data_IF_885427860499
#
_entry.id   IF_885427860499
#
_cell.length_a   1.000
_cell.length_b   1.000
_cell.length_c   1.000
_cell.angle_alpha   90.00
_cell.angle_beta   90.00
_cell.angle_gamma   90.00
#
_symmetry.space_group_name_H-M   'P 1'
#
loop_
_entity.id
_entity.type
_entity.pdbx_description
1 polymer ?
#
# COMPACT_ATOMS: atom_id res chain seq x y z
N UNK A 1 11.90 17.93 9.18
CA UNK A 1 12.05 17.60 10.38
C UNK A 1 10.35 17.11 10.86
N UNK A 2 9.79 15.87 10.93
CA UNK A 2 8.68 15.63 11.42
C UNK A 2 8.27 16.32 12.83
N UNK A 3 7.02 17.60 13.49
CA UNK A 3 7.33 18.42 14.58
C UNK A 3 6.35 17.53 15.19
N UNK A 4 7.14 16.89 15.97
CA UNK A 4 7.04 16.21 17.23
C UNK A 4 6.33 16.93 18.58
N UNK A 5 4.64 17.39 18.76
CA UNK A 5 3.59 17.86 19.58
C UNK A 5 3.25 16.89 20.92
N UNK A 6 3.74 16.42 21.52
CA UNK A 6 3.50 15.48 22.71
C UNK A 6 2.42 15.87 23.94
N UNK A 7 0.92 15.13 24.21
CA UNK A 7 0.28 16.14 24.63
C UNK A 7 0.81 15.69 26.47
N UNK A 8 2.09 15.12 26.47
CA UNK A 8 2.59 14.74 27.79
C UNK A 8 3.80 16.16 28.39
N UNK A 9 3.80 17.29 26.98
CA UNK A 9 4.64 18.59 26.99
C UNK A 9 4.21 19.78 27.35
N UNK A 10 3.84 20.29 28.55
CA UNK A 10 3.05 21.62 28.28
C UNK A 10 3.55 22.02 27.34
N UNK A 11 4.79 22.75 27.06
CA UNK A 11 5.53 23.47 25.81
C UNK A 11 5.09 23.33 24.74
N UNK A 12 5.02 22.07 24.17
CA UNK A 12 4.66 21.51 23.14
C UNK A 12 3.16 21.44 22.60
N UNK A 13 2.19 21.03 23.61
CA UNK A 13 0.72 21.00 23.70
C UNK A 13 0.21 22.53 23.62
N UNK A 14 1.24 23.63 24.00
CA UNK A 14 0.82 25.25 23.81
C UNK A 14 1.25 25.90 22.42
N UNK A 15 2.34 25.19 22.11
CA UNK A 15 2.45 25.32 20.60
C UNK A 15 1.27 24.34 19.34
N UNK A 16 0.66 23.40 19.67
CA UNK A 16 -0.41 23.00 19.17
C UNK A 16 -1.06 24.01 19.12
N UNK A 17 -1.35 24.28 20.28
CA UNK A 17 -2.79 25.42 20.67
C UNK A 17 -2.55 26.71 19.35
N UNK A 18 -1.39 27.42 19.90
CA UNK A 18 -1.16 28.35 18.93
C UNK A 18 -0.93 27.89 17.41
N UNK A 19 -0.83 26.95 16.96
CA UNK A 19 -0.59 26.48 15.59
C UNK A 19 -2.71 26.64 15.31
N UNK A 20 -3.47 25.54 15.73
CA UNK A 20 -4.68 25.44 15.92
C UNK A 20 -5.56 26.86 15.68
N UNK A 21 -4.81 28.11 16.35
CA UNK A 21 -4.90 29.31 16.83
C UNK A 21 -5.18 29.84 15.48
N UNK A 22 -3.85 30.18 14.78
CA UNK A 22 -3.68 30.86 13.61
C UNK A 22 -4.27 30.27 12.41
N UNK A 23 -4.98 29.11 12.25
CA UNK A 23 -5.16 28.31 11.37
C UNK A 23 -6.25 28.65 11.43
N UNK A 24 -7.16 28.84 12.32
CA UNK A 24 -8.85 29.43 12.50
C UNK A 24 -8.46 30.74 12.09
N UNK A 25 -7.65 31.32 12.30
CA UNK A 25 -8.31 33.50 12.55
C UNK A 25 -6.91 33.93 11.86
N UNK A 26 -6.32 33.21 10.50
CA UNK A 26 -5.12 34.15 10.05
C UNK A 26 -6.18 33.14 8.20
N UNK A 27 -5.94 34.32 7.40
CA UNK A 27 -5.78 34.25 5.64
C UNK A 27 -4.64 34.12 5.02
N UNK A 28 -4.44 33.52 4.03
CA UNK A 28 -3.53 33.29 2.83
C UNK A 28 -4.32 33.87 1.59
N UNK A 29 -3.79 34.39 0.91
CA UNK A 29 -4.23 35.36 0.11
C UNK A 29 -5.77 35.87 0.02
N UNK A 30 -6.24 35.91 0.69
CA UNK A 30 -8.00 35.88 0.69
C UNK A 30 -8.85 35.06 1.11
N UNK A 31 -8.02 33.34 1.08
CA UNK A 31 -8.63 32.20 1.91
C UNK A 31 -8.07 32.18 2.88
N UNK A 32 -9.35 31.50 4.15
CA UNK A 32 -8.69 31.02 5.27
C UNK A 32 -7.46 30.24 5.38
N UNK A 33 -6.65 30.44 6.17
CA UNK A 33 -5.64 29.03 6.49
C UNK A 33 -5.98 27.55 6.56
N UNK A 34 -7.04 27.60 7.06
CA UNK A 34 -7.90 26.48 7.77
C UNK A 34 -8.11 25.53 6.36
N UNK A 35 -8.92 26.81 4.74
CA UNK A 35 -9.45 25.67 3.88
C UNK A 35 -7.97 25.58 2.70
N UNK A 36 -7.10 26.84 3.32
CA UNK A 36 -5.74 26.45 2.20
C UNK A 36 -5.41 24.93 2.72
N UNK A 37 -5.14 24.65 4.52
CA UNK A 37 -4.89 23.21 5.20
C UNK A 37 -5.33 22.25 4.31
N UNK A 38 -6.86 22.43 4.39
CA UNK A 38 -7.66 21.32 3.77
C UNK A 38 -7.56 20.71 2.49
N UNK A 39 -7.45 21.42 1.36
CA UNK A 39 -7.27 21.31 0.21
C UNK A 39 -6.20 21.11 -0.17
N UNK A 40 -4.96 20.67 0.54
CA UNK A 40 -3.58 19.97 1.19
C UNK A 40 -4.22 18.16 2.08
N UNK A 41 -4.70 18.35 2.61
CA UNK A 41 -5.02 17.32 3.66
C UNK A 41 -6.01 16.02 3.49
N UNK A 42 -7.21 16.95 2.86
CA UNK A 42 -8.44 16.52 2.56
C UNK A 42 -7.99 14.83 1.12
N UNK A 43 -7.41 15.69 0.06
CA UNK A 43 -6.97 14.27 -0.68
C UNK A 43 -5.99 13.39 0.04
N UNK A 44 -4.80 13.74 0.74
CA UNK A 44 -4.42 12.55 1.66
C UNK A 44 -5.24 11.58 2.12
N UNK A 45 -5.98 12.37 2.67
CA UNK A 45 -7.07 11.42 3.34
C UNK A 45 -7.76 10.70 2.77
N UNK A 46 -7.92 10.94 1.28
CA UNK A 46 -8.97 9.98 0.24
C UNK A 46 -7.93 9.25 -0.41
N UNK A 47 -6.78 9.26 -0.96
CA UNK A 47 -5.80 8.36 -1.16
C UNK A 47 -5.33 7.46 0.14
N UNK A 48 -4.60 7.82 1.17
CA UNK A 48 -4.49 7.10 2.27
C UNK A 48 -4.96 6.46 3.54
N UNK A 49 -5.49 7.78 3.70
CA UNK A 49 -6.79 7.44 4.70
C UNK A 49 -6.44 8.81 5.89
N UNK A 50 -7.01 9.04 6.84
CA UNK A 50 -7.03 9.88 7.85
C UNK A 50 -5.88 9.93 9.25
N UNK A 51 -5.46 10.58 9.38
CA UNK A 51 -4.46 10.91 10.39
C UNK A 51 -5.17 9.76 11.59
N UNK A 52 -4.07 9.17 12.56
CA UNK A 52 -4.00 8.30 13.85
C UNK A 52 -3.62 9.23 14.98
N UNK A 53 -3.64 10.25 14.47
CA UNK A 53 -2.92 11.27 15.74
C UNK A 53 -4.25 12.49 15.68
N UNK A 54 -3.99 13.23 16.74
CA UNK A 54 -4.75 14.26 16.88
C UNK A 54 -4.52 15.18 16.04
N UNK A 55 -5.14 15.89 15.69
CA UNK A 55 -4.98 17.04 14.79
C UNK A 55 -6.09 18.09 15.29
N UNK A 56 -5.76 19.10 13.85
CA UNK A 56 -6.66 20.61 13.67
C UNK A 56 -7.84 20.70 14.29
N UNK A 57 -8.59 19.13 13.83
CA UNK A 57 -10.32 19.39 14.55
C UNK A 57 -10.59 18.63 15.35
N UNK A 58 -9.52 17.85 16.35
CA UNK A 58 -9.50 17.54 17.77
C UNK A 58 -9.38 18.41 18.58
N UNK A 59 -8.54 19.34 18.28
CA UNK A 59 -8.12 20.52 19.19
C UNK A 59 -8.46 21.46 18.91
N UNK A 60 -9.45 21.80 17.62
CA UNK A 60 -10.26 22.38 17.69
C UNK A 60 -12.13 22.70 18.12
N UNK A 61 -11.87 21.57 17.86
CA UNK A 61 -13.33 21.46 19.15
C UNK A 61 -13.05 21.37 20.97
N UNK A 62 -11.85 20.94 21.21
CA UNK A 62 -11.83 21.16 22.49
C UNK A 62 -11.64 22.49 22.93
N UNK A 63 -10.92 23.69 21.78
CA UNK A 63 -10.83 24.56 22.00
C UNK A 63 -11.64 25.37 22.25
N UNK A 64 -12.89 24.95 21.81
CA UNK A 64 -14.42 25.33 21.26
C UNK A 64 -15.04 25.60 22.70
N UNK A 65 -14.79 24.02 23.25
CA UNK A 65 -15.80 23.82 24.46
C UNK A 65 -14.95 24.30 25.90
N UNK A 66 -13.65 24.78 25.40
CA UNK A 66 -13.38 24.84 27.37
C UNK A 66 -12.64 25.68 27.29
N UNK A 67 -12.02 27.12 25.91
CA UNK A 67 -11.96 28.16 25.85
C UNK A 67 -13.07 29.04 25.32
N UNK A 68 -13.98 28.51 24.54
CA UNK A 68 -14.77 29.25 24.10
C UNK A 68 -14.20 30.18 22.26
N UNK A 69 -15.27 29.82 21.08
CA UNK A 69 -15.49 29.71 20.41
C UNK A 69 -14.42 30.80 19.75
N UNK A 70 -14.89 32.13 20.45
CA UNK A 70 -13.87 33.78 20.05
C UNK A 70 -12.78 33.93 21.38
N UNK A 71 -12.10 33.03 21.94
CA UNK A 71 -11.14 32.70 22.69
C UNK A 71 -10.34 33.38 22.35
N UNK A 72 -9.39 35.19 22.69
CA UNK A 72 -8.69 35.57 22.35
C UNK A 72 -7.12 34.07 22.49
N UNK A 73 -5.98 34.44 21.57
CA UNK A 73 -4.86 33.59 22.23
C UNK A 73 -4.09 33.00 23.61
N UNK A 74 -4.72 34.67 24.05
CA UNK A 74 -4.11 34.82 25.20
C UNK A 74 -4.68 33.67 26.57
N UNK A 75 -5.86 33.31 26.26
CA UNK A 75 -6.79 32.26 26.59
C UNK A 75 -6.04 30.86 27.17
N UNK A 76 -5.01 30.61 26.25
CA UNK A 76 -3.90 29.61 26.61
C UNK A 76 -2.97 29.68 27.74
N UNK A 77 -3.00 30.79 28.18
CA UNK A 77 -2.20 30.97 29.64
C UNK A 77 -2.33 30.89 31.23
N UNK A 78 -4.08 30.71 30.73
CA UNK A 78 -4.58 30.16 31.88
C UNK A 78 -4.40 28.73 32.26
N UNK A 79 -3.12 28.39 33.51
CA UNK A 79 -3.12 27.24 33.82
C UNK A 79 -4.46 26.12 34.14
N UNK A 80 -5.37 26.92 34.76
CA UNK A 80 -6.74 26.05 35.06
C UNK A 80 -7.46 25.48 33.73
N UNK A 81 -7.63 26.35 32.74
CA UNK A 81 -8.48 25.84 31.42
C UNK A 81 -6.70 25.09 30.55
N UNK A 82 -6.16 25.60 30.74
CA UNK A 82 -4.88 24.43 29.86
C UNK A 82 -4.55 22.96 30.41
N UNK A 83 -4.66 23.01 31.69
CA UNK A 83 -5.00 21.76 32.40
C UNK A 83 -6.11 20.92 32.45
N UNK A 84 -7.44 21.42 32.17
CA UNK A 84 -8.52 20.98 31.53
C UNK A 84 -8.92 20.38 30.05
N UNK A 85 -7.66 21.15 29.86
CA UNK A 85 -7.69 20.90 27.84
C UNK A 85 -6.65 19.97 27.72
N UNK A 86 -5.75 19.83 28.64
CA UNK A 86 -4.86 18.76 28.75
C UNK A 86 -5.66 17.01 29.36
N UNK A 87 -6.75 17.25 29.90
CA UNK A 87 -7.12 16.39 30.78
C UNK A 87 -8.08 16.20 29.32
N UNK A 88 -9.32 16.62 29.09
CA UNK A 88 -9.76 16.54 28.14
C UNK A 88 -9.53 16.13 26.58
N UNK A 89 -8.07 16.28 26.52
CA UNK A 89 -7.13 15.71 24.71
C UNK A 89 -7.06 14.38 25.48
N UNK A 90 -6.48 14.16 26.74
CA UNK A 90 -6.16 12.70 26.58
C UNK A 90 -7.02 12.04 26.90
N UNK A 91 -8.89 11.93 27.32
CA UNK A 91 -9.63 11.29 27.01
C UNK A 91 -10.25 10.99 25.09
N UNK A 92 -9.47 11.49 24.20
CA UNK A 92 -9.44 11.37 22.79
C UNK A 92 -8.57 9.94 22.40
N UNK A 93 -9.33 9.68 21.74
CA UNK A 93 -8.32 8.01 20.97
C UNK A 93 -6.66 8.48 20.95
N UNK A 94 -5.74 7.50 21.29
CA UNK A 94 -4.26 7.59 20.94
C UNK A 94 -4.53 6.91 20.06
N UNK A 95 -3.44 7.22 19.14
CA UNK A 95 -2.94 6.71 17.76
C UNK A 95 -2.48 5.36 18.41
N UNK A 96 -3.46 4.64 17.25
CA UNK A 96 -2.90 2.86 17.62
C UNK A 96 -1.96 2.47 16.80
N UNK A 97 -1.42 3.29 15.71
CA UNK A 97 -0.08 2.87 15.14
C UNK A 97 1.38 3.53 15.97
N UNK A 98 2.03 2.85 16.43
CA UNK A 98 3.29 3.02 16.69
C UNK A 98 4.41 3.87 15.92
N UNK A 99 4.75 5.63 16.13
CA UNK A 99 6.09 5.43 14.92
C UNK A 99 7.16 6.21 15.85
N UNK A 100 6.99 6.12 16.91
CA UNK A 100 8.08 6.75 18.12
C UNK A 100 8.94 5.82 18.39
N UNK A 101 9.96 6.10 19.47
CA UNK A 101 10.93 5.00 20.03
C UNK A 101 9.87 5.47 21.80
N UNK A 102 9.88 4.55 22.29
CA UNK A 102 9.04 4.39 23.00
C UNK A 102 9.77 3.81 24.45
N UNK A 103 10.39 3.69 25.74
CA UNK A 103 10.53 3.04 26.55
C UNK A 103 10.12 1.61 27.38
N UNK A 104 10.74 1.05 27.35
CA UNK A 104 9.77 -0.61 27.79
C UNK A 104 8.96 0.05 28.71
N UNK A 105 9.44 0.70 30.40
CA UNK A 105 8.68 0.85 30.94
C UNK A 105 7.45 2.21 30.54
N UNK A 106 7.89 2.92 29.71
CA UNK A 106 6.76 3.63 28.85
C UNK A 106 5.55 3.41 29.05
N UNK A 107 3.83 3.68 29.36
CA UNK A 107 3.03 3.87 28.64
C UNK A 107 3.28 4.28 27.09
N UNK A 108 2.77 3.45 26.22
CA UNK A 108 2.88 3.92 24.80
C UNK A 108 2.35 4.60 24.03
N UNK A 109 0.67 4.55 24.61
CA UNK A 109 -0.31 5.96 24.56
C UNK A 109 -0.07 6.94 25.19
N UNK A 110 0.49 6.80 26.20
CA UNK A 110 0.89 8.30 26.99
C UNK A 110 1.61 9.04 26.33
N UNK A 111 2.85 8.26 25.89
CA UNK A 111 4.02 8.96 25.29
C UNK A 111 3.86 9.34 23.88
N UNK A 112 3.53 8.97 23.13
CA UNK A 112 3.12 9.07 21.64
C UNK A 112 1.32 9.71 21.13
N UNK A 113 0.48 9.92 21.96
CA UNK A 113 -0.26 10.89 21.76
C UNK A 113 -0.22 12.56 22.36
N UNK A 114 -0.49 12.92 21.06
CA UNK A 114 -0.65 14.21 20.80
C UNK A 114 -0.64 15.27 19.54
N UNK A 115 -0.49 16.16 19.44
CA UNK A 115 -0.74 17.05 17.82
C UNK A 115 -0.31 16.71 16.93
N UNK A 116 -0.56 16.51 15.82
CA UNK A 116 0.31 16.42 14.32
C UNK A 116 -0.64 17.68 13.43
N UNK A 117 0.51 18.63 13.09
CA UNK A 117 0.09 19.13 11.79
C UNK A 117 -0.34 18.37 10.24
N UNK A 118 0.51 17.62 10.11
CA UNK A 118 0.02 16.80 8.71
C UNK A 118 0.82 14.90 9.58
N UNK A 119 -0.36 14.30 10.65
CA UNK A 119 0.17 13.45 10.97
C UNK A 119 0.17 12.07 10.13
N UNK A 120 0.50 11.25 11.44
CA UNK A 120 0.79 9.49 9.99
C UNK A 120 -0.80 9.18 10.07
N UNK A 121 -0.86 8.71 8.69
CA UNK A 121 -2.00 8.03 8.49
C UNK A 121 -2.21 6.57 8.70
N UNK A 122 -3.41 6.26 9.42
CA UNK A 122 -3.66 4.33 9.89
C UNK A 122 -3.36 4.03 8.77
N UNK A 123 -2.85 2.99 8.57
CA UNK A 123 -2.74 1.87 7.20
C UNK A 123 -2.90 0.80 7.84
N UNK A 124 -4.08 -0.69 7.17
CA UNK A 124 -3.77 -1.72 8.26
C UNK A 124 -2.77 -2.60 8.63
N UNK A 125 -1.95 -2.86 7.11
CA UNK A 125 -0.72 -3.24 7.08
C UNK A 125 0.01 -2.48 8.48
N UNK A 126 0.36 -1.73 8.80
CA UNK A 126 1.24 -1.44 9.72
C UNK A 126 1.14 -1.61 11.07
N UNK A 127 -0.58 -1.20 11.20
CA UNK A 127 -1.56 -1.77 12.42
C UNK A 127 -1.14 -3.29 12.70
N UNK A 128 -1.22 -3.85 11.75
CA UNK A 128 -0.72 -5.59 11.58
C UNK A 128 0.86 -5.65 11.76
N UNK A 129 1.47 -5.09 11.45
CA UNK A 129 2.55 -5.36 12.30
C UNK A 129 3.09 -4.67 13.22
N UNK A 130 2.32 -3.79 13.80
CA UNK A 130 2.40 -3.08 15.49
C UNK A 130 1.84 -4.13 16.18
N UNK A 131 0.65 -4.96 15.82
CA UNK A 131 0.57 -6.11 16.55
C UNK A 131 0.84 -7.50 16.60
N UNK A 132 1.88 -7.37 15.57
CA UNK A 132 2.93 -8.98 15.38
C UNK A 132 4.21 -8.59 15.87
N UNK A 133 4.67 -7.12 16.22
CA UNK A 133 6.17 -6.88 16.68
C UNK A 133 5.66 -7.39 18.32
N UNK A 134 7.41 -7.00 18.63
CA UNK A 134 7.84 -6.35 20.40
C UNK A 134 6.56 -5.78 20.67
N UNK A 135 6.57 -6.41 22.06
CA UNK A 135 5.54 -5.85 23.27
C UNK A 135 4.15 -6.73 22.42
N UNK A 136 3.54 -7.03 21.82
CA UNK A 136 2.57 -7.74 21.98
C UNK A 136 2.96 -9.39 21.29
N UNK A 137 3.85 -9.39 20.77
CA UNK A 137 5.01 -10.78 20.20
C UNK A 137 5.81 -11.09 20.87
N UNK A 138 6.56 -11.83 21.17
CA UNK A 138 7.53 -12.35 22.03
C UNK A 138 7.91 -12.76 23.31
N UNK A 139 9.03 -12.40 23.45
CA UNK A 139 9.21 -12.14 25.16
C UNK A 139 10.23 -11.51 25.50
N UNK A 140 10.46 -10.77 26.40
CA UNK A 140 11.86 -10.08 26.82
C UNK A 140 13.18 -10.77 26.22
N UNK A 141 13.32 -12.50 26.45
CA UNK A 141 14.68 -13.21 26.42
C UNK A 141 14.17 -13.22 24.30
N UNK A 142 13.38 -13.20 23.75
CA UNK A 142 13.45 -13.60 22.62
C UNK A 142 11.65 -12.86 21.72
N UNK A 143 12.45 -11.52 21.47
CA UNK A 143 11.76 -10.64 20.85
C UNK A 143 11.53 -10.75 19.72
N UNK A 144 10.59 -10.65 18.99
CA UNK A 144 10.58 -10.05 17.38
C UNK A 144 10.06 -8.81 17.58
N UNK A 145 11.32 -8.44 16.91
CA UNK A 145 11.31 -7.35 16.66
C UNK A 145 11.22 -6.61 15.03
N UNK A 146 10.70 -7.13 14.08
CA UNK A 146 11.00 -7.01 12.79
C UNK A 146 9.60 -8.29 12.55
N UNK A 147 8.71 -7.36 11.41
CA UNK A 147 7.83 -8.39 11.20
C UNK A 147 7.90 -8.96 9.71
N UNK A 148 7.08 -9.92 8.89
CA UNK A 148 7.23 -10.20 7.51
C UNK A 148 6.08 -9.48 6.83
N UNK A 149 6.44 -9.20 5.45
CA UNK A 149 5.12 -9.22 4.76
C UNK A 149 4.60 -10.44 4.46
N UNK A 150 4.77 -11.62 4.62
CA UNK A 150 3.62 -12.72 4.80
C UNK A 150 2.62 -12.65 5.97
N UNK A 151 2.80 -11.67 7.27
CA UNK A 151 2.07 -11.22 7.95
C UNK A 151 0.70 -10.71 8.21
N UNK A 152 0.78 -9.93 6.49
CA UNK A 152 -0.12 -8.93 6.23
C UNK A 152 -0.94 -10.00 5.42
N UNK A 153 -0.55 -10.71 4.85
CA UNK A 153 -0.95 -11.64 4.12
C UNK A 153 -1.94 -12.57 4.63
N UNK A 154 -0.70 -13.29 5.59
CA UNK A 154 -1.99 -14.23 6.65
C UNK A 154 -2.98 -13.56 7.52
N UNK A 155 -2.70 -12.44 7.93
CA UNK A 155 -4.08 -11.22 8.38
C UNK A 155 -5.18 -11.06 7.63
N UNK A 156 -4.85 -10.93 6.47
CA UNK A 156 -5.49 -11.20 4.89
C UNK A 156 -6.40 -12.29 4.59
N UNK A 157 -6.49 -13.16 5.96
CA UNK A 157 -6.60 -14.87 5.53
C UNK A 157 -5.91 -15.62 4.78
N UNK A 158 -4.79 -15.62 4.24
CA UNK A 158 -4.01 -16.30 3.55
C UNK A 158 -3.38 -17.51 4.44
N UNK A 159 -4.01 -18.70 4.35
CA UNK A 159 -3.77 -19.77 5.04
C UNK A 159 -2.94 -20.57 4.10
N UNK A 160 -1.82 -20.00 2.89
CA UNK A 160 -0.50 -20.38 2.33
C UNK A 160 0.32 -19.50 3.20
N UNK A 161 0.07 -18.29 3.56
CA UNK A 161 1.01 -17.02 3.90
C UNK A 161 1.15 -18.07 5.36
N UNK A 162 0.27 -18.15 6.47
CA UNK A 162 0.55 -18.50 7.54
C UNK A 162 0.89 -19.87 7.41
N UNK A 163 0.78 -20.88 6.80
CA UNK A 163 1.79 -22.13 6.57
C UNK A 163 3.01 -21.74 6.33
N UNK A 164 3.29 -20.89 5.78
CA UNK A 164 4.81 -20.19 5.04
C UNK A 164 5.58 -20.14 6.16
N UNK A 165 4.83 -19.17 7.33
CA UNK A 165 5.44 -18.10 8.30
C UNK A 165 5.38 -19.39 9.95
N UNK A 166 5.22 -20.59 9.51
CA UNK A 166 5.00 -21.76 10.43
C UNK A 166 5.86 -22.53 10.63
N UNK A 167 6.35 -22.77 9.01
CA UNK A 167 7.74 -23.19 8.07
C UNK A 167 8.84 -22.61 8.49
N UNK A 168 9.01 -21.27 8.57
CA UNK A 168 9.82 -20.44 8.78
C UNK A 168 9.97 -20.42 10.38
N UNK A 169 9.37 -21.07 11.12
CA UNK A 169 9.10 -20.89 12.91
C UNK A 169 8.58 -19.58 13.34
N UNK A 170 8.13 -17.94 12.71
CA UNK A 170 7.38 -17.43 12.95
C UNK A 170 6.66 -17.36 14.27
N UNK A 171 5.73 -18.50 14.20
CA UNK A 171 4.83 -18.75 14.71
C UNK A 171 4.63 -19.47 16.23
N UNK A 172 6.09 -19.70 16.05
CA UNK A 172 6.68 -19.76 17.46
C UNK A 172 7.00 -18.87 18.07
N UNK A 173 7.01 -17.76 18.39
CA UNK A 173 7.24 -16.17 18.97
C UNK A 173 5.94 -16.70 19.81
N UNK A 174 6.33 -16.27 21.06
CA UNK A 174 4.91 -16.22 22.33
C UNK A 174 3.94 -15.14 22.06
N UNK A 175 2.98 -15.41 22.01
CA UNK A 175 1.56 -14.97 21.86
C UNK A 175 1.39 -14.68 20.21
N UNK A 176 1.86 -14.87 19.13
CA UNK A 176 1.96 -15.15 17.65
C UNK A 176 0.97 -15.60 17.18
N UNK A 177 0.07 -16.62 17.74
CA UNK A 177 -0.83 -17.32 17.09
C UNK A 177 -2.52 -16.67 17.68
N UNK A 178 -1.99 -16.36 19.13
CA UNK A 178 -3.23 -15.78 19.77
C UNK A 178 -3.61 -14.05 19.34
N UNK A 179 -2.60 -13.47 18.74
CA UNK A 179 -2.44 -11.97 18.14
C UNK A 179 -2.61 -12.06 16.77
N UNK A 180 -2.68 -13.16 15.69
CA UNK A 180 -3.04 -13.66 14.47
C UNK A 180 -4.42 -13.44 14.32
N UNK A 181 -5.14 -14.95 15.35
CA UNK A 181 -6.71 -14.67 15.72
C UNK A 181 -7.23 -13.68 15.79
N UNK A 182 -6.53 -12.76 16.80
CA UNK A 182 -7.42 -11.61 16.85
C UNK A 182 -7.23 -10.80 15.58
N UNK A 183 -6.35 -10.44 14.87
CA UNK A 183 -6.52 -9.87 14.08
C UNK A 183 -7.12 -10.48 12.42
N UNK A 184 -7.41 -11.43 12.45
CA UNK A 184 -8.19 -12.43 11.68
C UNK A 184 -9.30 -11.48 11.89
N UNK A 185 -10.21 -12.39 13.12
CA UNK A 185 -11.16 -11.87 13.54
C UNK A 185 -12.13 -10.13 13.17
N UNK A 186 -11.03 -9.17 13.63
CA UNK A 186 -11.03 -7.75 13.20
C UNK A 186 -10.98 -7.49 11.89
N UNK A 187 -10.18 -8.37 11.31
CA UNK A 187 -10.02 -8.15 9.56
C UNK A 187 -11.55 -8.87 9.02
N UNK A 188 -11.85 -10.08 9.44
CA UNK A 188 -13.32 -10.32 9.01
C UNK A 188 -14.68 -9.95 9.37
N UNK A 189 -14.40 -8.78 10.29
CA UNK A 189 -15.53 -8.07 10.51
C UNK A 189 -15.66 -6.80 9.78
N UNK A 190 -14.43 -6.55 9.00
CA UNK A 190 -14.67 -5.63 8.25
C UNK A 190 -15.67 -5.23 7.11
N UNK A 191 -16.89 -4.41 7.17
CA UNK A 191 -17.66 -4.45 6.20
C UNK A 191 -16.87 -3.35 4.60
N UNK A 192 -17.62 -3.76 3.24
CA UNK A 192 -17.80 -3.23 2.57
C UNK A 192 -17.15 -1.62 2.64
N UNK A 193 -18.04 -1.05 3.42
CA UNK A 193 -17.80 0.51 3.47
C UNK A 193 -16.40 1.00 4.07
N UNK A 194 -15.48 -0.04 4.90
CA UNK A 194 -14.10 0.05 5.67
C UNK A 194 -13.38 -0.96 4.80
N UNK A 195 -13.46 -1.13 3.82
CA UNK A 195 -12.75 -1.56 2.15
C UNK A 195 -12.61 -0.36 1.42
N UNK A 196 -13.53 0.19 0.98
CA UNK A 196 -13.92 1.08 0.07
C UNK A 196 -13.62 2.76 0.71
N UNK A 197 -13.01 2.56 2.44
CA UNK A 197 -12.82 4.59 2.71
C UNK A 197 -11.78 4.66 2.16
N UNK A 198 -10.57 4.62 1.43
CA UNK A 198 -9.80 5.65 0.70
C UNK A 198 -8.79 4.28 -0.01
N UNK A 199 -8.76 5.01 -1.25
CA UNK A 199 -7.58 3.79 -2.46
C UNK A 199 -6.75 3.66 -1.73
N UNK A 200 -5.98 3.54 -0.29
CA UNK A 200 -5.09 3.04 -0.06
C UNK A 200 -5.64 0.88 0.60
N UNK A 201 -7.16 1.51 1.42
CA UNK A 201 -8.12 -0.09 1.53
C UNK A 201 -8.68 -1.25 0.50
N UNK A 202 -8.81 0.21 -0.61
CA UNK A 202 -9.27 -0.37 -1.57
C UNK A 202 -8.25 -1.47 -2.52
N UNK A 203 -7.37 -1.22 -2.29
CA UNK A 203 -5.81 -1.63 -3.65
C UNK A 203 -6.06 -2.80 -2.43
N UNK A 204 -5.24 -3.04 -1.43
CA UNK A 204 -5.28 -4.23 -0.22
C UNK A 204 -6.51 -4.99 -0.26
N UNK A 205 -7.58 -4.43 -0.89
CA UNK A 205 -8.67 -5.36 -0.52
C UNK A 205 -8.66 -5.81 -2.26
N UNK A 206 -7.94 -4.89 -3.23
CA UNK A 206 -7.75 -5.58 -4.53
C UNK A 206 -7.31 -6.93 -5.11
N UNK A 207 -5.99 -7.14 -3.81
CA UNK A 207 -5.17 -8.09 -3.55
C UNK A 207 -5.41 -9.52 -3.02
N UNK A 208 -6.84 -9.39 -2.20
CA UNK A 208 -7.21 -10.18 -1.38
C UNK A 208 -7.79 -12.04 -2.12
N UNK A 209 -8.16 -11.56 -3.57
CA UNK A 209 -8.69 -12.60 -4.79
C UNK A 209 -7.82 -13.74 -4.79
N UNK A 210 -5.94 -13.28 -4.93
CA UNK A 210 -5.13 -13.42 -4.84
C UNK A 210 -4.76 -14.40 -4.10
N UNK A 211 -5.48 -14.30 -2.69
CA UNK A 211 -4.58 -15.23 -1.28
C UNK A 211 -5.47 -16.50 -1.26
N UNK A 212 -6.28 -16.64 -1.98
CA UNK A 212 -7.45 -17.75 -2.70
C UNK A 212 -6.76 -19.11 -2.57
N UNK A 213 -7.01 -20.00 -2.28
CA UNK A 213 -6.68 -21.21 -3.11
C UNK A 213 -7.58 -21.69 -4.67
N UNK A 214 -7.26 -21.67 -5.84
CA UNK A 214 -7.81 -21.71 -6.60
C UNK A 214 -8.54 -22.89 -7.06
N UNK A 215 -10.00 -23.45 -6.81
CA UNK A 215 -10.46 -24.44 -6.61
C UNK A 215 -10.87 -25.37 -8.16
N UNK A 216 -11.23 -26.63 -8.41
CA UNK A 216 -11.87 -27.24 -9.74
C UNK A 216 -12.36 -25.91 -10.58
N UNK A 217 -13.27 -24.99 -10.26
CA UNK A 217 -13.92 -24.13 -11.53
C UNK A 217 -12.08 -23.55 -12.10
N UNK A 218 -11.19 -23.26 -11.35
CA UNK A 218 -10.10 -22.79 -12.86
C UNK A 218 -9.04 -24.08 -13.19
N UNK A 219 -8.65 -23.26 -14.45
CA UNK A 219 -8.04 -24.53 -15.11
C UNK A 219 -6.61 -24.95 -14.07
N UNK A 220 -6.03 -26.18 -14.42
CA UNK A 220 -5.70 -27.23 -13.83
C UNK A 220 -3.99 -26.53 -13.23
N UNK A 221 -3.72 -25.87 -14.23
CA UNK A 221 -2.32 -25.02 -13.37
C UNK A 221 -2.29 -24.21 -12.30
N UNK A 222 -3.34 -23.44 -12.53
CA UNK A 222 -3.64 -22.65 -10.78
C UNK A 222 -4.07 -23.27 -9.37
N UNK A 223 -4.47 -24.84 -9.85
CA UNK A 223 -5.13 -25.74 -8.43
C UNK A 223 -4.09 -26.30 -8.10
N UNK A 224 -2.34 -25.73 -8.29
CA UNK A 224 -1.44 -26.08 -7.80
C UNK A 224 -0.91 -25.00 -6.43
N UNK A 225 -0.38 -25.78 -5.49
CA UNK A 225 0.63 -24.93 -4.71
C UNK A 225 1.25 -23.89 -4.86
N UNK A 226 1.94 -24.37 -5.97
CA UNK A 226 3.17 -23.54 -6.70
C UNK A 226 2.40 -22.10 -7.55
N UNK A 227 1.12 -22.45 -7.96
CA UNK A 227 0.61 -21.12 -8.39
C UNK A 227 -0.37 -20.65 -7.06
N UNK A 228 -0.89 -20.97 -6.22
CA UNK A 228 -0.96 -19.95 -4.66
C UNK A 228 0.44 -19.56 -4.17
N UNK A 229 1.32 -20.09 -4.44
CA UNK A 229 2.80 -19.30 -3.85
C UNK A 229 2.83 -18.32 -4.90
N UNK A 230 2.84 -18.00 -6.23
CA UNK A 230 2.79 -16.90 -7.11
C UNK A 230 1.68 -16.21 -7.04
N UNK A 231 0.86 -16.42 -6.66
CA UNK A 231 -0.22 -15.10 -6.53
C UNK A 231 -0.02 -14.31 -5.35
N UNK A 232 0.50 -15.45 -3.97
CA UNK A 232 1.02 -14.48 -2.76
C UNK A 232 1.76 -13.64 -3.45
N UNK A 233 3.15 -14.75 -3.55
CA UNK A 233 4.19 -13.45 -4.46
C UNK A 233 3.83 -12.12 -5.40
N UNK A 234 3.19 -12.60 -6.01
CA UNK A 234 2.57 -11.49 -6.96
C UNK A 234 1.68 -10.00 -5.86
N UNK A 235 0.74 -11.05 -4.73
CA UNK A 235 0.19 -9.84 -4.07
C UNK A 235 1.45 -9.21 -3.07
N UNK A 236 2.39 -9.70 -2.55
CA UNK A 236 3.74 -8.87 -1.69
C UNK A 236 4.23 -7.99 -2.73
N UNK A 237 4.40 -8.03 -3.84
CA UNK A 237 4.99 -7.40 -4.93
C UNK A 237 4.07 -6.11 -5.36
N UNK A 238 2.86 -6.62 -5.37
CA UNK A 238 2.02 -5.42 -5.49
C UNK A 238 1.94 -4.10 -4.30
N UNK A 239 1.53 -5.29 -2.91
CA UNK A 239 1.86 -4.66 -1.77
C UNK A 239 3.61 -3.61 -1.42
N UNK A 240 4.17 -4.63 -2.20
CA UNK A 240 5.43 -3.61 -2.14
C UNK A 240 5.47 -2.26 -2.88
N UNK A 241 5.05 -2.46 -4.18
CA UNK A 241 4.75 -0.92 -4.72
C UNK A 241 3.95 0.22 -4.22
N UNK A 242 2.74 -0.14 -3.40
CA UNK A 242 1.62 0.34 -2.42
C UNK A 242 2.51 0.69 -1.37
N UNK A 243 3.55 0.36 -1.00
CA UNK A 243 4.21 0.91 0.38
C UNK A 243 5.57 1.87 -0.23
N UNK A 244 5.81 1.83 -0.90
CA UNK A 244 7.25 2.72 -2.22
C UNK A 244 6.41 4.09 -2.16
N UNK A 245 5.17 3.78 -3.39
CA UNK A 245 4.23 5.09 -3.77
C UNK A 245 3.68 5.66 -2.46
N UNK A 246 3.43 5.12 -1.47
CA UNK A 246 2.88 6.14 0.11
C UNK A 246 4.18 6.44 0.74
N UNK A 247 5.23 6.30 0.23
CA UNK A 247 6.72 6.68 0.89
C UNK A 247 7.14 7.93 0.55
N UNK A 248 6.79 8.27 -0.66
CA UNK A 248 6.82 9.47 -1.29
C UNK A 248 7.95 9.45 -2.25
N UNK A 249 7.69 9.42 -3.47
CA UNK A 249 8.47 9.74 -4.99
C UNK A 249 8.07 8.23 -5.62
N UNK A 250 7.86 8.33 -6.66
CA UNK A 250 7.95 7.22 -7.86
C UNK A 250 8.57 7.53 -9.11
N UNK A 251 9.38 7.13 -10.07
CA UNK A 251 9.40 7.40 -11.34
C UNK A 251 9.44 6.16 -12.07
N UNK A 252 9.31 6.22 -13.48
CA UNK A 252 8.32 5.53 -14.11
C UNK A 252 9.33 4.39 -14.62
N UNK A 253 8.11 3.34 -15.15
CA UNK A 253 9.00 2.06 -16.18
C UNK A 253 8.58 2.19 -17.57
N UNK A 254 9.84 1.80 -18.50
CA UNK A 254 9.84 1.59 -19.98
C UNK A 254 9.44 0.26 -20.19
N UNK A 255 8.67 -0.24 -21.03
CA UNK A 255 8.65 -1.81 -21.66
C UNK A 255 8.57 -1.10 -22.84
N UNK A 256 9.62 -2.01 -23.87
CA UNK A 256 9.37 -1.69 -25.18
C UNK A 256 8.11 -2.58 -25.93
N UNK A 257 7.86 -1.50 -26.93
CA UNK A 257 7.05 -2.18 -28.11
C UNK A 257 7.42 -3.25 -29.08
N UNK A 258 8.06 -4.20 -28.58
CA UNK A 258 8.13 -5.63 -30.00
C UNK A 258 7.27 -5.29 -30.78
N UNK A 259 8.59 -5.06 -32.10
CA UNK A 259 7.77 -4.83 -33.67
C UNK A 259 8.26 -6.01 -34.94
N UNK A 260 7.35 -7.25 -35.11
CA UNK A 260 7.80 -7.98 -35.79
C UNK A 260 6.08 -8.10 -37.03
N UNK A 261 6.72 -8.43 -38.11
CA UNK A 261 5.72 -8.58 -39.05
C UNK A 261 4.79 -9.92 -38.71
N UNK A 262 3.85 -10.16 -38.47
CA UNK A 262 2.55 -10.87 -37.83
C UNK A 262 2.50 -12.16 -38.88
N UNK A 263 2.72 -13.59 -38.73
CA UNK A 263 1.46 -14.82 -38.87
C UNK A 263 0.39 -13.95 -38.44
N UNK A 264 -0.56 -14.88 -38.03
CA UNK A 264 -2.11 -15.01 -36.80
C UNK A 264 -1.46 -14.35 -35.93
N UNK A 265 -2.21 -13.89 -34.94
CA UNK A 265 -1.80 -13.48 -33.62
C UNK A 265 -2.01 -14.92 -33.21
N UNK A 266 -1.24 -15.07 -32.31
CA UNK A 266 -0.78 -16.33 -31.15
C UNK A 266 -1.87 -16.10 -29.88
N UNK A 267 -2.91 -17.50 -30.15
CA UNK A 267 -3.40 -17.34 -28.96
C UNK A 267 -3.27 -16.72 -27.53
N UNK A 268 -3.22 -15.75 -27.15
CA UNK A 268 -3.26 -15.62 -25.82
C UNK A 268 -3.81 -15.81 -24.91
N UNK A 269 -3.68 -15.43 -23.41
CA UNK A 269 -4.56 -16.05 -22.57
C UNK A 269 -4.57 -14.82 -21.70
N UNK A 270 -5.57 -14.57 -20.73
CA UNK A 270 -5.46 -13.60 -19.50
C UNK A 270 -5.58 -14.35 -18.35
N UNK A 271 -5.02 -14.22 -17.58
CA UNK A 271 -5.34 -15.13 -16.33
C UNK A 271 -6.42 -14.47 -15.54
N UNK A 272 -7.20 -15.71 -15.15
CA UNK A 272 -8.59 -15.62 -14.97
C UNK A 272 -8.72 -15.17 -13.64
N UNK A 273 -8.50 -14.11 -13.11
CA UNK A 273 -8.86 -13.95 -11.97
C UNK A 273 -9.95 -12.48 -11.74
N UNK A 274 -11.24 -12.64 -12.10
CA UNK A 274 -12.25 -11.82 -12.57
C UNK A 274 -12.38 -11.24 -11.09
N UNK A 275 -12.57 -11.67 -9.75
CA UNK A 275 -12.93 -10.48 -9.17
C UNK A 275 -11.61 -9.32 -8.63
N UNK A 276 -10.48 -9.96 -9.05
CA UNK A 276 -9.05 -8.90 -9.00
C UNK A 276 -9.68 -7.70 -9.72
N UNK A 277 -9.90 -8.40 -11.18
CA UNK A 277 -10.18 -6.81 -11.92
C UNK A 277 -11.18 -6.52 -11.42
N UNK A 278 -12.53 -7.00 -10.98
CA UNK A 278 -13.75 -6.21 -10.64
C UNK A 278 -13.41 -5.16 -9.60
N UNK A 279 -12.62 -5.71 -8.78
CA UNK A 279 -12.23 -4.55 -7.39
C UNK A 279 -10.95 -3.88 -7.64
N UNK A 280 -10.23 -4.10 -8.95
CA UNK A 280 -9.38 -2.80 -9.93
C UNK A 280 -9.62 -2.03 -10.51
N UNK A 281 -11.36 -2.10 -11.38
CA UNK A 281 -12.20 -1.67 -11.92
C UNK A 281 -12.94 -0.65 -11.11
N UNK A 282 -13.30 -0.65 -10.05
CA UNK A 282 -13.86 -0.35 -8.33
C UNK A 282 -13.17 0.75 -8.16
N UNK A 283 -11.89 0.32 -7.43
CA UNK A 283 -10.53 1.14 -7.34
C UNK A 283 -10.43 2.32 -8.63
N UNK A 284 -10.51 1.78 -9.29
CA UNK A 284 -9.93 3.18 -11.03
C UNK A 284 -11.15 4.14 -11.15
N UNK A 285 -12.61 3.50 -10.83
CA UNK A 285 -13.76 4.23 -10.92
C UNK A 285 -13.71 5.58 -9.61
N UNK A 286 -13.16 5.02 -8.68
CA UNK A 286 -13.28 5.66 -7.17
C UNK A 286 -12.62 6.46 -7.14
N UNK A 287 -11.46 6.48 -7.97
CA UNK A 287 -10.16 6.97 -7.88
C UNK A 287 -10.62 8.37 -9.09
N UNK A 288 -10.90 8.31 -9.86
CA UNK A 288 -12.12 9.39 -10.68
C UNK A 288 -12.82 9.84 -10.32
N UNK A 289 -13.97 9.40 -9.48
CA UNK A 289 -14.81 10.07 -8.94
C UNK A 289 -14.56 11.13 -7.82
N UNK A 290 -13.47 10.80 -7.14
CA UNK A 290 -12.72 11.17 -5.85
C UNK A 290 -12.02 12.09 -6.45
N UNK A 291 -11.34 12.47 -7.38
CA UNK A 291 -10.10 13.41 -7.46
C UNK A 291 -11.36 14.65 -8.31
N UNK A 292 -12.47 14.10 -8.96
CA UNK A 292 -13.25 14.69 -9.79
C UNK A 292 -14.38 15.57 -8.65
N UNK A 293 -14.39 15.36 -8.13
CA UNK A 293 -15.11 15.68 -6.40
C UNK A 293 -14.66 17.00 -5.72
N UNK A 294 -13.17 16.36 -5.91
CA UNK A 294 -12.29 17.30 -5.04
C UNK A 294 -11.87 18.34 -5.86
N UNK A 295 -12.00 18.41 -6.99
CA UNK A 295 -11.79 19.53 -7.98
C UNK A 295 -9.85 19.17 -8.69
N UNK A 296 -9.62 18.21 -8.45
CA UNK A 296 -8.20 17.55 -8.70
C UNK A 296 -8.07 16.79 -9.76
N UNK A 297 -9.15 16.38 -10.68
CA UNK A 297 -8.79 15.62 -11.55
C UNK A 297 -8.49 16.53 -12.75
N UNK A 298 -7.78 16.23 -13.71
CA UNK A 298 -7.07 16.63 -14.65
C UNK A 298 -7.19 15.99 -16.00
N UNK A 299 -7.47 17.03 -17.23
CA UNK A 299 -7.65 16.12 -18.71
C UNK A 299 -6.42 14.76 -18.96
N UNK A 300 -5.34 15.04 -18.46
CA UNK A 300 -4.21 13.35 -18.49
C UNK A 300 -4.56 12.91 -17.31
N UNK A 301 -4.64 13.05 -16.43
CA UNK A 301 -5.42 12.13 -15.25
C UNK A 301 -6.82 11.10 -15.70
N UNK A 302 -7.90 12.11 -16.19
CA UNK A 302 -9.54 11.56 -16.59
C UNK A 302 -8.98 10.79 -17.23
N UNK A 303 -8.23 10.89 -18.95
CA UNK A 303 -7.90 10.40 -19.85
C UNK A 303 -7.27 8.87 -19.40
N UNK A 304 -6.37 8.52 -18.97
CA UNK A 304 -5.48 7.93 -18.13
C UNK A 304 -6.61 6.92 -17.37
N UNK A 305 -6.95 7.28 -16.51
CA UNK A 305 -8.30 6.59 -15.33
C UNK A 305 -9.18 6.01 -16.46
N UNK A 306 -9.76 6.71 -17.82
CA UNK A 306 -10.26 6.32 -18.50
C UNK A 306 -9.81 4.79 -19.33
N UNK A 307 -8.71 5.07 -19.69
CA UNK A 307 -8.14 4.10 -20.40
C UNK A 307 -7.41 2.41 -19.59
N UNK A 308 -7.65 2.75 -17.99
CA UNK A 308 -7.40 1.66 -17.39
C UNK A 308 -8.97 1.20 -16.92
N UNK A 309 -9.88 1.80 -17.06
CA UNK A 309 -10.93 1.14 -16.72
C UNK A 309 -11.71 0.42 -18.04
N UNK A 310 -11.20 1.17 -19.47
CA UNK A 310 -11.37 0.16 -20.57
C UNK A 310 -10.93 -1.06 -20.96
N UNK A 311 -9.40 -1.03 -20.33
CA UNK A 311 -8.60 -2.46 -20.10
C UNK A 311 -9.24 -2.50 -19.36
N UNK A 312 -9.50 -3.03 -18.28
CA UNK A 312 -9.99 -3.82 -16.84
C UNK A 312 -11.40 -3.97 -16.94
N UNK A 313 -12.32 -3.53 -17.82
CA UNK A 313 -12.91 -4.10 -18.73
C UNK A 313 -13.10 -5.08 -19.44
N UNK A 314 -12.51 -4.97 -20.07
CA UNK A 314 -11.65 -6.06 -21.17
C UNK A 314 -11.09 -7.24 -20.39
N UNK A 315 -10.40 -7.13 -19.76
CA UNK A 315 -9.44 -8.03 -18.62
C UNK A 315 -10.46 -8.80 -17.96
N UNK A 316 -11.89 -8.25 -17.63
CA UNK A 316 -12.73 -8.98 -16.63
C UNK A 316 -13.51 -9.65 -17.00
N UNK A 317 -13.82 -9.04 -18.38
CA UNK A 317 -15.00 -9.83 -19.61
C UNK A 317 -14.80 -10.98 -19.61
N UNK A 318 -13.26 -11.08 -20.14
CA UNK A 318 -12.24 -12.33 -21.11
C UNK A 318 -12.36 -13.42 -20.61
N UNK A 319 -11.73 -12.66 -18.76
CA UNK A 319 -11.88 -13.57 -17.88
C UNK A 319 -12.55 -14.63 -17.20
N UNK A 320 -14.12 -14.04 -17.47
CA UNK A 320 -15.50 -14.54 -16.71
C UNK A 320 -15.64 -15.98 -18.28
N UNK A 321 -15.11 -15.01 -19.65
CA UNK A 321 -15.60 -15.81 -20.91
C UNK A 321 -14.61 -17.30 -20.85
N UNK A 322 -13.20 -16.99 -20.75
CA UNK A 322 -12.11 -17.78 -20.18
C UNK A 322 -12.69 -18.94 -19.28
N UNK A 323 -12.83 -18.88 -17.95
CA UNK A 323 -13.38 -19.73 -16.93
C UNK A 323 -14.63 -19.96 -17.36
N UNK A 324 -15.61 -19.39 -18.10
CA UNK A 324 -16.76 -20.13 -18.54
C UNK A 324 -16.69 -20.94 -20.35
N UNK A 325 -15.47 -21.16 -20.24
CA UNK A 325 -15.29 -22.06 -21.57
C UNK A 325 -15.93 -21.35 -22.72
N UNK A 326 -16.12 -20.36 -23.39
CA UNK A 326 -16.67 -19.48 -24.48
C UNK A 326 -15.54 -18.73 -24.92
N UNK A 327 -15.36 -19.10 -26.26
CA UNK A 327 -14.43 -18.55 -27.24
C UNK A 327 -14.24 -17.01 -27.14
N UNK A 328 -12.74 -17.00 -27.30
CA UNK A 328 -12.75 -15.42 -27.67
C UNK A 328 -12.35 -15.15 -29.14
N UNK A 329 -13.02 -14.30 -29.54
CA UNK A 329 -12.51 -13.47 -30.78
C UNK A 329 -11.15 -13.06 -30.92
N UNK A 330 -11.07 -12.88 -32.54
CA UNK A 330 -9.91 -11.95 -33.34
C UNK A 330 -9.56 -10.95 -32.94
N UNK A 331 -10.90 -10.07 -32.29
CA UNK A 331 -10.24 -9.08 -31.80
C UNK A 331 -9.95 -9.36 -30.69
N UNK A 332 -10.53 -9.86 -29.50
CA UNK A 332 -9.88 -10.08 -28.13
C UNK A 332 -8.45 -10.65 -28.33
N UNK A 333 -8.16 -11.44 -28.89
CA UNK A 333 -6.28 -12.48 -29.56
C UNK A 333 -5.86 -10.66 -29.81
N UNK A 334 -6.28 -10.08 -30.51
CA UNK A 334 -5.38 -8.77 -31.52
C UNK A 334 -5.57 -7.97 -30.18
N UNK A 335 -6.11 -7.44 -29.24
CA UNK A 335 -6.09 -6.80 -27.99
C UNK A 335 -5.11 -7.61 -26.98
N UNK A 336 -5.27 -8.65 -26.74
CA UNK A 336 -4.54 -9.63 -26.12
C UNK A 336 -2.79 -9.35 -26.51
N UNK A 337 -2.88 -9.65 -27.42
CA UNK A 337 -1.30 -10.05 -28.13
C UNK A 337 -0.66 -8.21 -28.01
N UNK A 338 -1.22 -7.12 -28.03
CA UNK A 338 -0.69 -5.77 -27.79
C UNK A 338 -1.02 -5.68 -26.57
N UNK A 339 -1.05 -6.01 -25.52
CA UNK A 339 -1.45 -5.53 -24.18
C UNK A 339 -0.68 -5.30 -23.61
N UNK A 340 1.08 -5.63 -23.86
CA UNK A 340 2.42 -4.96 -22.93
C UNK A 340 2.00 -3.13 -23.66
N UNK A 341 1.80 -3.21 -25.00
CA UNK A 341 2.07 -2.27 -25.50
C UNK A 341 0.71 -0.80 -25.04
N UNK A 342 -0.45 -1.33 -24.30
CA UNK A 342 -1.28 -1.12 -23.73
C UNK A 342 -0.73 0.18 -22.30
N UNK A 343 -0.23 -1.51 -21.86
CA UNK A 343 0.39 -0.92 -20.23
C UNK A 343 1.41 0.33 -20.74
N UNK A 344 2.00 0.06 -21.46
CA UNK A 344 3.14 1.15 -22.14
C UNK A 344 2.84 2.41 -22.41
N UNK A 345 1.69 2.28 -23.09
CA UNK A 345 1.03 3.84 -23.50
C UNK A 345 0.36 4.45 -22.18
N UNK A 346 0.15 3.89 -20.84
CA UNK A 346 -0.34 4.40 -19.77
C UNK A 346 0.77 5.07 -18.63
N UNK A 347 1.25 3.84 -18.80
CA UNK A 347 2.95 4.69 -18.10
C UNK A 347 3.17 5.88 -18.03
N UNK A 348 3.93 5.48 -19.98
CA UNK A 348 4.21 7.02 -20.50
C UNK A 348 2.85 8.34 -20.60
N UNK A 349 1.93 8.11 -20.45
CA UNK A 349 1.33 8.90 -20.18
C UNK A 349 0.91 9.12 -18.61
N UNK A 350 1.34 8.65 -17.92
CA UNK A 350 0.92 9.12 -16.83
C UNK A 350 2.29 10.20 -16.22
N UNK A 351 2.74 9.97 -17.10
CA UNK A 351 4.79 10.75 -16.68
C UNK A 351 4.23 12.35 -16.25
N UNK A 352 5.33 13.03 -15.95
CA UNK A 352 5.04 14.50 -15.54
C UNK A 352 5.80 14.94 -16.68
N UNK A 353 5.29 15.92 -17.52
CA UNK A 353 5.92 16.48 -18.53
C UNK A 353 6.80 17.52 -18.07
N UNK A 354 7.93 17.62 -17.77
CA UNK A 354 8.37 19.00 -17.67
C UNK A 354 9.05 19.19 -19.43
N UNK A 355 8.20 20.23 -19.85
CA UNK A 355 8.36 21.32 -20.60
C UNK A 355 7.30 21.00 -22.37
N UNK A 356 7.84 21.02 -23.31
CA UNK A 356 7.47 21.43 -24.47
C UNK A 356 7.98 20.36 -25.22
N UNK A 357 8.67 19.53 -24.46
CA UNK A 357 9.05 17.94 -25.05
C UNK A 357 7.76 16.86 -25.31
N UNK A 358 8.56 15.93 -26.06
CA UNK A 358 7.12 14.43 -26.05
C UNK A 358 7.95 13.58 -24.79
N UNK A 359 7.39 13.32 -24.02
CA UNK A 359 7.34 11.93 -23.01
C UNK A 359 8.86 11.35 -22.76
N UNK A 360 9.81 11.32 -22.50
CA UNK A 360 10.74 10.06 -22.74
C UNK A 360 11.66 10.02 -21.11
N UNK A 361 11.98 9.20 -20.92
CA UNK A 361 12.39 8.41 -20.13
C UNK A 361 13.73 8.85 -19.95
N UNK A 362 15.01 8.70 -19.18
CA UNK A 362 16.20 8.91 -18.65
C UNK A 362 17.07 7.52 -18.81
N UNK A 363 16.15 6.57 -18.23
CA UNK A 363 16.70 5.43 -17.88
C UNK A 363 16.04 4.05 -18.45
N UNK A 364 17.01 3.32 -18.36
CA UNK A 364 16.03 1.93 -19.10
C UNK A 364 15.99 0.76 -18.28
N UNK A 365 16.14 0.65 -16.68
CA UNK A 365 16.00 -0.46 -15.65
C UNK A 365 15.02 0.22 -14.36
N UNK A 366 13.51 -0.22 -14.45
CA UNK A 366 12.68 0.79 -13.61
C UNK A 366 11.16 0.18 -13.16
N UNK A 367 11.12 -1.28 -13.07
CA UNK A 367 10.72 -2.29 -12.57
C UNK A 367 11.11 -2.79 -10.79
N UNK A 368 12.33 -2.09 -10.90
CA UNK A 368 13.05 -2.89 -9.33
C UNK A 368 12.94 -1.33 -8.81
N UNK A 369 12.58 -1.40 -7.58
CA UNK A 369 12.43 -0.32 -6.22
C UNK A 369 12.42 -0.94 -5.14
N UNK A 370 12.73 -0.32 -4.06
CA UNK A 370 12.63 -0.74 -2.70
C UNK A 370 11.60 -0.04 -1.41
N UNK A 371 10.90 -0.55 -0.59
CA UNK A 371 10.83 0.48 0.49
C UNK A 371 10.97 -0.50 2.02
N UNK A 372 11.17 0.80 2.54
CA UNK A 372 11.61 -0.31 4.36
C UNK A 372 10.19 0.43 4.75
N UNK A 373 9.98 -0.79 5.45
CA UNK A 373 8.25 -1.24 5.63
C UNK A 373 8.17 -1.40 7.67
N UNK A 374 9.23 -1.51 8.09
CA UNK A 374 9.52 -1.84 8.96
C UNK A 374 10.84 -1.37 9.74
N UNK A 375 10.55 -0.71 11.02
CA UNK A 375 12.28 -0.57 11.67
C UNK A 375 12.45 -1.73 13.38
N UNK A 376 13.47 -1.84 12.85
CA UNK A 376 14.02 -2.81 14.13
C UNK A 376 14.36 -1.35 15.45
N UNK A 377 14.37 -0.83 16.15
CA UNK A 377 15.13 0.02 17.29
C UNK A 377 16.48 -0.40 17.40
N UNK A 378 16.62 -1.55 17.05
CA UNK A 378 18.34 -2.02 17.93
C UNK A 378 19.12 -1.65 16.10
N UNK A 379 18.72 -0.71 15.23
CA UNK A 379 19.59 -0.61 14.37
C UNK A 379 19.53 -1.15 12.81
N UNK A 380 18.28 -2.09 12.59
CA UNK A 380 17.92 -2.80 11.51
C UNK A 380 16.79 -2.10 11.11
N UNK A 381 16.11 -2.23 9.59
CA UNK A 381 14.93 -2.22 8.84
C UNK A 381 14.74 -3.24 8.06
N UNK A 382 12.84 -3.80 7.75
CA UNK A 382 12.92 -4.78 7.15
C UNK A 382 12.36 -4.11 5.70
N UNK A 383 13.25 -4.35 4.63
CA UNK A 383 13.22 -3.88 3.44
C UNK A 383 12.17 -4.98 2.49
N UNK A 384 11.53 -4.46 1.64
CA UNK A 384 10.97 -5.20 0.59
C UNK A 384 11.06 -4.34 -0.59
N UNK A 385 11.57 -5.60 -1.50
CA UNK A 385 11.57 -4.76 -3.02
C UNK A 385 11.64 -5.51 -4.41
N UNK A 386 11.41 -4.91 -5.26
CA UNK A 386 11.32 -6.11 -6.17
C UNK A 386 12.20 -5.61 -7.54
N UNK A 387 12.79 -6.47 -8.06
CA UNK A 387 14.17 -6.52 -8.84
C UNK A 387 13.14 -6.62 -10.20
N UNK A 388 14.07 -7.26 -11.04
CA UNK A 388 13.88 -7.66 -12.07
C UNK A 388 12.78 -8.44 -12.98
N UNK A 389 11.90 -8.39 -13.90
CA UNK A 389 11.10 -8.99 -14.00
C UNK A 389 11.11 -10.17 -14.40
N UNK A 390 10.33 -11.14 -14.05
CA UNK A 390 10.79 -12.45 -14.09
C UNK A 390 9.90 -13.64 -15.16
N UNK A 391 10.41 -14.33 -16.05
CA UNK A 391 9.16 -15.32 -17.08
C UNK A 391 9.07 -16.02 -16.00
N UNK A 392 7.39 -15.99 -16.36
CA UNK A 392 6.07 -16.93 -16.46
C UNK A 392 6.06 -18.00 -17.56
N UNK A 393 5.90 -19.30 -17.18
CA UNK A 393 5.54 -20.20 -18.40
C UNK A 393 4.67 -21.01 -17.37
N UNK A 394 3.14 -21.00 -17.85
CA UNK A 394 1.86 -21.82 -17.82
C UNK A 394 1.13 -22.20 -19.06
N UNK A 395 0.96 -23.80 -18.66
CA UNK A 395 -0.05 -24.60 -19.60
C UNK A 395 -1.67 -24.42 -19.61
N UNK A 396 -1.47 -23.62 -20.90
CA UNK A 396 -3.33 -23.51 -20.80
C UNK A 396 -4.07 -23.99 -22.12
N UNK A 397 -5.05 -23.74 -21.65
CA UNK A 397 -6.22 -24.48 -22.71
C UNK A 397 -5.85 -23.51 -24.00
N UNK A 398 -5.94 -23.93 -25.21
CA UNK A 398 -5.69 -23.53 -26.77
C UNK A 398 -6.97 -22.94 -26.62
N UNK A 399 -8.42 -23.45 -26.30
CA UNK A 399 -9.64 -23.06 -26.53
C UNK A 399 -10.68 -24.04 -27.85
N UNK A 400 -9.60 -24.90 -28.34
CA UNK A 400 -9.84 -26.03 -29.30
C UNK A 400 -10.13 -26.94 -29.15
N UNK A 401 -9.56 -27.36 -27.62
CA UNK A 401 -9.47 -28.65 -26.50
C UNK A 401 -8.15 -29.26 -26.50
N UNK A 402 -7.14 -28.46 -26.74
CA UNK A 402 -5.27 -28.76 -26.47
C UNK A 402 -5.20 -28.08 -25.83
N UNK A 403 -4.13 -27.75 -25.85
CA UNK A 403 -3.05 -27.19 -24.72
C UNK A 403 -1.94 -26.18 -25.55
N UNK A 404 -1.46 -24.81 -24.63
CA UNK A 404 -0.63 -24.26 -25.14
C UNK A 404 0.76 -24.00 -23.72
N UNK A 405 2.11 -23.62 -24.49
CA UNK A 405 2.12 -22.71 -23.51
C UNK A 405 2.30 -21.44 -23.48
N UNK A 406 1.75 -20.70 -22.43
CA UNK A 406 2.09 -18.70 -22.40
C UNK A 406 2.83 -18.62 -21.98
N UNK A 407 3.73 -17.21 -22.10
CA UNK A 407 4.70 -16.66 -21.43
C UNK A 407 4.09 -15.21 -20.93
N UNK A 408 4.29 -14.92 -19.30
CA UNK A 408 3.83 -13.85 -19.38
C UNK A 408 5.31 -13.52 -18.60
N UNK A 409 4.92 -12.16 -17.62
CA UNK A 409 5.73 -11.80 -17.03
C UNK A 409 5.25 -11.62 -15.32
N UNK A 410 6.31 -11.58 -14.76
CA UNK A 410 5.87 -11.81 -12.80
C UNK A 410 6.90 -11.01 -12.04
N UNK A 411 6.66 -10.18 -11.24
CA UNK A 411 7.23 -9.48 -10.36
C UNK A 411 8.48 -10.66 -9.87
N UNK A 412 9.49 -9.69 -9.21
CA UNK A 412 10.97 -10.60 -8.52
C UNK A 412 10.71 -10.11 -7.12
N UNK A 413 10.30 -10.89 -6.44
CA UNK A 413 9.48 -9.97 -5.15
C UNK A 413 11.09 -10.32 -4.08
N UNK A 414 11.66 -9.48 -3.28
CA UNK A 414 12.56 -9.39 -2.27
C UNK A 414 11.85 -9.46 -0.53
N UNK A 415 12.75 -9.92 0.10
CA UNK A 415 12.60 -9.11 1.93
C UNK A 415 13.24 -9.96 1.92
N UNK A 416 14.45 -8.77 2.84
CA UNK A 416 15.29 -8.97 3.60
C UNK A 416 15.49 -7.74 4.77
N UNK A 417 15.79 -8.27 6.02
CA UNK A 417 16.55 -7.04 6.76
C UNK A 417 17.77 -5.86 6.47
N UNK A 418 17.45 -4.89 6.75
CA UNK A 418 18.92 -4.26 6.49
C UNK A 418 19.01 -3.30 7.30
N UNK A 419 20.86 -3.08 7.20
CA UNK A 419 21.12 -1.99 8.15
C UNK A 419 20.28 -0.48 8.49
N UNK A 420 19.69 0.16 9.20
CA UNK A 420 19.46 1.46 9.45
C UNK A 420 19.61 2.50 9.17
N UNK A 421 20.99 2.69 9.60
CA UNK A 421 22.27 3.76 9.24
C UNK A 421 22.84 3.94 7.68
N UNK A 422 21.87 2.82 6.58
CA UNK A 422 22.87 2.64 5.28
C UNK A 422 21.18 2.10 4.51
N UNK A 423 19.93 2.89 4.70
CA UNK A 423 18.55 2.92 4.03
C UNK A 423 18.88 2.71 2.82
N UNK A 424 18.01 1.65 1.83
CA UNK A 424 18.64 1.76 0.50
C UNK A 424 17.38 3.03 -0.32
N UNK A 425 17.82 3.55 -0.98
CA UNK A 425 17.36 4.04 -2.47
C UNK A 425 17.13 3.21 -3.65
N UNK A 426 16.34 3.60 -4.33
CA UNK A 426 15.90 2.52 -5.53
C UNK A 426 17.18 2.39 -6.46
N UNK A 427 18.04 3.57 -6.51
CA UNK A 427 19.01 3.59 -7.95
C UNK A 427 20.31 2.71 -7.12
N UNK A 428 20.14 2.76 -5.40
CA UNK A 428 21.31 1.85 -4.84
C UNK A 428 20.82 0.42 -5.24
N UNK A 429 19.44 0.23 -4.83
CA UNK A 429 18.91 -0.99 -4.83
C UNK A 429 19.28 -1.52 -6.53
N UNK A 430 19.15 -1.03 -7.51
CA UNK A 430 19.24 -1.38 -9.01
C UNK A 430 20.51 -1.41 -9.28
N UNK A 431 21.63 -0.30 -8.41
CA UNK A 431 23.28 -0.40 -8.58
C UNK A 431 23.55 -2.02 -7.88
N UNK A 432 22.83 -2.31 -6.84
CA UNK A 432 22.97 -4.10 -6.13
C UNK A 432 22.41 -5.07 -7.45
N UNK A 433 21.42 -4.71 -7.93
CA UNK A 433 20.80 -5.84 -9.28
C UNK A 433 21.78 -5.53 -10.08
N UNK A 434 22.32 -4.75 -10.74
CA UNK A 434 23.30 -4.67 -11.91
C UNK A 434 24.36 -5.33 -11.60
N UNK A 435 24.85 -5.44 -10.43
CA UNK A 435 25.94 -5.95 -9.76
C UNK A 435 26.19 -7.37 -9.44
N UNK A 436 24.90 -7.68 -9.25
CA UNK A 436 24.91 -9.58 -9.03
C UNK A 436 24.84 -9.40 -7.48
N UNK A 437 24.94 -8.78 -7.17
CA UNK A 437 24.69 -8.62 -5.20
C UNK A 437 23.72 -8.28 -4.42
N UNK A 438 22.57 -8.37 -5.04
CA UNK A 438 21.39 -8.30 -4.70
C UNK A 438 21.05 -9.71 -3.63
N UNK A 439 20.43 -9.51 -2.45
CA UNK A 439 20.50 -10.12 -1.41
C UNK A 439 19.27 -11.58 -1.67
N UNK A 440 19.58 -12.78 -1.33
CA UNK A 440 19.05 -13.76 -1.44
C UNK A 440 17.16 -13.21 -1.58
N UNK A 441 16.54 -14.12 -2.64
CA UNK A 441 14.90 -14.11 -2.42
C UNK A 441 14.79 -14.78 -1.11
N UNK A 442 13.25 -14.69 -0.70
CA UNK A 442 12.29 -15.54 0.21
C UNK A 442 12.49 -17.27 -0.09
N UNK A 443 13.08 -17.88 1.14
CA UNK A 443 13.85 -19.17 0.80
C UNK A 443 12.20 -19.85 0.30
N UNK A 444 11.23 -19.92 0.70
CA UNK A 444 9.69 -20.30 0.37
C UNK A 444 9.25 -20.61 -1.54
N UNK A 445 10.11 -18.94 -2.09
CA UNK A 445 10.08 -18.76 -3.49
C UNK A 445 11.00 -19.91 -4.26
N UNK A 446 11.62 -20.70 -3.71
CA UNK A 446 12.50 -21.95 -4.41
C UNK A 446 11.61 -22.97 -4.76
N UNK A 447 10.34 -23.02 -4.43
CA UNK A 447 9.43 -23.85 -4.80
C UNK A 447 8.84 -24.27 -6.03
N UNK A 448 8.56 -22.67 -6.54
CA UNK A 448 7.89 -22.50 -7.81
C UNK A 448 8.90 -21.45 -8.26
N UNK A 449 10.17 -21.20 -8.47
CA UNK A 449 11.08 -20.20 -9.38
C UNK A 449 12.47 -21.17 -9.50
N UNK A 450 12.63 -21.12 -10.82
CA UNK A 450 14.36 -21.49 -11.48
C UNK A 450 14.89 -20.92 -11.41
N UNK A 451 15.85 -20.85 -11.45
CA UNK A 451 17.22 -20.00 -11.65
C UNK A 451 17.27 -19.94 -13.30
#
# INVERSE_FOLDING_TARGET
>A
RRINMRLQKPGETRMALLITYILRHTDVNGISAADVWARVYDPTVFIVGKADDLGFHEYGALWDTIFGPDAPVTAIADEAKFATFVEAARQLPPPQINSMWVYIWEDKEQVTQGFRFMGQRFVLDAYIFDELTWREVGTFDNPRWLPKGLDVMAALDSEEAYAILDQMGETAYAHYPEQMAKLRDEIGALQLDSWTQNLYWAWLYALQPLLEPKGVQYPAFMQTQAWTRKDLHTALGSWTELKHDTILYAKQSMAEMGGGPPPEPPHGWVEPNPEAYARLLALTRMTHDGLQSRGLLTENTDANLARLDNLLTFLLDVSQRELAGQPLTREDYERIKFYGGELEAMTLAAADQEGEGQPFFEEQEQAALVADVATDPNGRVLEEAIGRIFEIYAVVPDGAGGLHIAKGGVFSYYEFPWPMEDRLTDEKWRDMLAAGQAPDRPEWTASFISE
#
